data_IF_655410607751
#
_entry.id   IF_655410607751
#
_cell.length_a   1.000
_cell.length_b   1.000
_cell.length_c   1.000
_cell.angle_alpha   90.00
_cell.angle_beta   90.00
_cell.angle_gamma   90.00
#
_symmetry.space_group_name_H-M   'P 1'
#
loop_
_entity.id
_entity.type
_entity.pdbx_description
1 polymer ?
#
# COMPACT_ATOMS: atom_id res chain seq x y z
N UNK A 1 -50.85 50.52 13.35
CA UNK A 1 -49.88 49.19 13.97
C UNK A 1 -50.07 48.38 13.23
N UNK A 2 -50.82 47.87 11.82
CA UNK A 2 -50.26 47.07 10.94
C UNK A 2 -49.39 46.99 10.10
N UNK A 3 -48.81 47.80 9.56
CA UNK A 3 -47.74 48.10 8.53
C UNK A 3 -46.64 47.81 9.27
N UNK A 4 -46.43 48.22 10.59
CA UNK A 4 -45.07 47.43 11.69
C UNK A 4 -44.63 46.05 11.84
N UNK A 5 -46.16 45.48 11.74
CA UNK A 5 -46.06 43.92 12.19
C UNK A 5 -45.88 43.06 10.83
N UNK A 6 -46.31 43.84 9.50
CA UNK A 6 -45.92 43.36 8.04
C UNK A 6 -44.32 43.99 8.29
N UNK A 7 -43.82 44.46 8.30
CA UNK A 7 -42.20 44.58 8.42
C UNK A 7 -41.48 43.98 9.50
N UNK A 8 -41.87 43.21 10.31
CA UNK A 8 -41.47 42.72 11.34
C UNK A 8 -41.55 41.15 11.05
N UNK A 9 -42.91 40.81 10.10
CA UNK A 9 -42.68 39.63 9.53
C UNK A 9 -41.74 39.33 8.52
N UNK A 10 -41.71 40.25 7.59
CA UNK A 10 -40.67 40.43 6.37
C UNK A 10 -39.60 39.86 6.99
N UNK A 11 -38.92 40.31 8.15
CA UNK A 11 -37.24 40.41 8.52
C UNK A 11 -37.53 38.80 9.29
N UNK A 12 -38.32 38.41 9.34
CA UNK A 12 -37.88 37.12 9.82
C UNK A 12 -37.92 36.03 8.96
N UNK A 13 -38.48 35.88 7.97
CA UNK A 13 -38.36 35.06 6.38
C UNK A 13 -36.70 35.41 5.89
N UNK A 14 -35.71 36.42 6.24
CA UNK A 14 -34.48 36.37 5.75
C UNK A 14 -33.21 35.31 6.44
N UNK A 15 -33.90 34.66 7.59
CA UNK A 15 -33.11 33.76 8.44
C UNK A 15 -33.31 32.75 8.18
N UNK A 16 -33.64 32.30 6.77
CA UNK A 16 -33.94 30.67 6.43
C UNK A 16 -32.19 30.52 5.12
N UNK A 17 -31.28 31.10 6.41
CA UNK A 17 -29.70 30.57 5.60
C UNK A 17 -29.89 28.96 5.66
N UNK A 18 -29.41 28.63 4.36
CA UNK A 18 -29.33 27.16 4.23
C UNK A 18 -28.34 27.13 4.90
N UNK A 19 -27.93 26.51 6.12
CA UNK A 19 -26.64 25.71 6.47
C UNK A 19 -26.27 24.63 6.05
N UNK A 20 -25.27 24.81 4.54
CA UNK A 20 -24.52 23.96 4.29
C UNK A 20 -23.76 22.93 4.75
N UNK A 21 -24.06 22.04 5.47
CA UNK A 21 -23.20 21.04 6.50
C UNK A 21 -22.57 20.59 5.38
N UNK A 22 -20.83 21.19 5.41
CA UNK A 22 -20.03 20.12 4.59
C UNK A 22 -19.93 19.06 6.07
N UNK A 23 -20.10 18.04 5.30
CA UNK A 23 -19.99 17.22 5.93
C UNK A 23 -18.64 16.38 6.12
N UNK A 24 -18.23 17.08 7.59
CA UNK A 24 -16.33 17.27 7.87
C UNK A 24 -15.88 15.80 7.52
N UNK A 25 -17.22 14.82 7.80
CA UNK A 25 -16.33 13.34 7.57
C UNK A 25 -15.93 12.82 6.32
N UNK A 26 -16.51 13.52 5.23
CA UNK A 26 -16.13 12.87 3.48
C UNK A 26 -14.72 14.00 3.27
N UNK A 27 -14.49 14.94 4.15
CA UNK A 27 -14.01 15.77 3.27
C UNK A 27 -12.41 15.14 4.28
N UNK A 28 -12.66 14.64 5.22
CA UNK A 28 -11.15 14.15 5.88
C UNK A 28 -10.73 12.99 5.51
N UNK A 29 -11.59 11.94 4.70
CA UNK A 29 -11.26 10.42 4.43
C UNK A 29 -10.82 10.73 2.45
N UNK A 30 -11.29 11.85 1.95
CA UNK A 30 -10.52 11.67 0.21
C UNK A 30 -8.88 12.27 0.14
N UNK A 31 -8.80 13.11 1.26
CA UNK A 31 -7.19 13.94 1.32
C UNK A 31 -6.20 12.51 1.68
N UNK A 32 -6.76 11.54 2.58
CA UNK A 32 -5.37 11.07 2.83
C UNK A 32 -4.84 10.01 1.92
N UNK A 33 -5.59 9.73 0.92
CA UNK A 33 -4.78 8.64 0.07
C UNK A 33 -4.17 8.99 -1.18
N UNK A 34 -4.38 10.36 -1.36
CA UNK A 34 -3.64 11.02 -2.68
C UNK A 34 -2.48 10.98 -2.14
N UNK A 35 -2.68 12.06 -0.54
CA UNK A 35 -1.50 12.58 -0.37
C UNK A 35 -0.60 11.17 0.60
N UNK A 36 -0.49 10.27 0.76
CA UNK A 36 -0.14 8.53 0.89
C UNK A 36 0.82 8.71 -0.25
N UNK A 37 0.14 8.16 -0.98
CA UNK A 37 0.30 8.43 -3.09
C UNK A 37 1.36 9.01 -3.29
N UNK A 38 1.54 10.26 -2.84
CA UNK A 38 2.62 11.27 -2.94
C UNK A 38 3.99 11.26 -2.08
N UNK A 39 3.70 10.27 -0.92
CA UNK A 39 4.73 10.00 -0.52
C UNK A 39 5.76 8.99 -0.97
N UNK A 40 6.61 9.40 -1.72
CA UNK A 40 7.75 8.36 -2.58
C UNK A 40 8.53 7.80 -1.60
N UNK A 41 9.34 8.42 -0.49
CA UNK A 41 10.54 7.76 0.66
C UNK A 41 9.64 7.25 1.65
N UNK A 42 10.13 6.16 1.78
CA UNK A 42 9.52 5.36 3.05
C UNK A 42 10.38 3.95 2.95
N UNK A 43 10.03 3.94 4.61
CA UNK A 43 10.46 2.79 5.21
C UNK A 43 9.86 1.49 5.53
N UNK A 44 9.46 0.11 5.60
CA UNK A 44 9.03 -0.61 6.32
C UNK A 44 9.41 -1.36 7.31
N UNK A 45 9.09 -1.81 8.07
CA UNK A 45 9.42 -3.13 8.48
C UNK A 45 8.09 -3.92 8.93
N UNK A 46 8.79 -5.44 8.68
CA UNK A 46 7.41 -6.43 8.85
C UNK A 46 7.90 -7.68 8.83
N UNK A 47 7.28 -9.01 8.32
CA UNK A 47 7.09 -10.35 8.25
C UNK A 47 6.70 -10.58 6.97
N UNK A 48 7.15 -11.38 6.76
CA UNK A 48 6.26 -11.90 4.64
C UNK A 48 6.68 -14.17 5.28
N UNK A 49 5.61 -14.43 4.98
CA UNK A 49 5.59 -16.04 4.65
C UNK A 49 5.15 -16.30 3.04
N UNK A 50 5.57 -16.65 2.54
CA UNK A 50 5.73 -17.23 1.32
C UNK A 50 4.72 -18.71 1.36
N UNK A 51 4.30 -19.53 0.85
CA UNK A 51 3.49 -20.59 0.73
C UNK A 51 3.25 -21.11 -0.67
N UNK A 52 3.70 -22.02 -0.70
CA UNK A 52 3.42 -22.20 -2.55
C UNK A 52 2.77 -24.39 -2.07
N UNK A 53 2.29 -25.26 -3.30
CA UNK A 53 2.41 -26.51 -2.89
C UNK A 53 3.40 -27.18 -1.79
N UNK A 54 4.77 -26.73 -2.57
CA UNK A 54 5.51 -27.37 -2.39
C UNK A 54 6.74 -27.12 -0.95
N UNK A 55 6.36 -25.54 -0.32
CA UNK A 55 7.14 -24.85 0.36
C UNK A 55 6.25 -24.24 1.22
N UNK A 56 7.05 -23.81 2.72
CA UNK A 56 6.88 -22.75 3.28
C UNK A 56 7.60 -22.47 3.62
N UNK A 57 8.02 -21.15 3.50
CA UNK A 57 9.12 -20.12 3.62
C UNK A 57 8.49 -18.63 4.95
N UNK A 58 9.42 -18.03 5.85
CA UNK A 58 8.97 -17.18 6.32
C UNK A 58 10.45 -16.38 6.61
N UNK A 59 10.27 -15.09 6.55
CA UNK A 59 11.37 -13.66 6.74
C UNK A 59 10.71 -13.16 7.62
N UNK A 60 11.68 -12.00 8.34
CA UNK A 60 11.65 -10.75 8.23
C UNK A 60 11.93 -10.16 7.17
N UNK A 61 10.64 -8.76 7.04
CA UNK A 61 11.08 -8.35 6.14
C UNK A 61 11.36 -6.80 6.21
N UNK A 62 13.03 -6.02 5.65
CA UNK A 62 12.80 -4.41 5.44
C UNK A 62 12.53 -3.80 4.24
N UNK A 63 11.34 -3.03 3.94
CA UNK A 63 11.43 -2.86 2.53
C UNK A 63 11.57 -0.93 2.85
N UNK A 64 12.76 -0.56 1.57
CA UNK A 64 12.88 0.72 1.57
C UNK A 64 12.12 1.39 0.18
N UNK A 65 11.55 2.40 -0.21
CA UNK A 65 11.53 3.05 -0.74
C UNK A 65 12.40 4.22 -1.09
N UNK A 66 13.08 4.63 -2.32
CA UNK A 66 13.43 6.42 -2.53
C UNK A 66 12.58 6.30 -3.82
N UNK A 67 12.70 7.69 -4.19
CA UNK A 67 12.69 8.83 -5.76
C UNK A 67 13.38 7.21 -6.35
N UNK A 68 14.62 7.20 -6.35
CA UNK A 68 15.35 6.26 -7.32
C UNK A 68 15.45 4.75 -7.67
N UNK A 69 15.41 4.29 -5.84
CA UNK A 69 15.67 2.98 -5.59
C UNK A 69 14.23 2.42 -4.77
N UNK A 70 14.48 1.11 -5.09
CA UNK A 70 13.94 -0.14 -4.67
C UNK A 70 14.63 -0.80 -3.57
N UNK A 71 14.44 -1.53 -2.13
CA UNK A 71 15.48 -1.98 -1.47
C UNK A 71 14.56 -2.90 -0.88
N UNK A 72 14.50 -4.29 -1.11
CA UNK A 72 14.11 -5.46 -0.34
C UNK A 72 15.01 -5.80 0.84
N UNK A 73 15.19 -6.05 1.56
CA UNK A 73 16.09 -6.85 2.55
C UNK A 73 15.27 -8.27 3.23
N UNK A 74 15.29 -9.51 3.23
CA UNK A 74 14.98 -10.30 3.72
C UNK A 74 15.77 -10.88 4.66
N UNK A 75 15.44 -11.25 5.71
CA UNK A 75 16.63 -11.89 7.06
C UNK A 75 15.61 -12.98 7.79
N UNK A 76 16.69 -13.76 8.21
CA UNK A 76 15.83 -14.94 9.05
C UNK A 76 15.28 -14.17 10.41
N UNK A 77 14.70 -14.94 11.28
CA UNK A 77 14.53 -14.55 12.55
C UNK A 77 15.75 -14.18 13.88
N UNK A 78 16.36 -14.39 13.24
CA UNK A 78 18.17 -14.40 13.86
C UNK A 78 18.46 -13.35 13.43
N UNK A 79 18.31 -12.56 12.00
CA UNK A 79 18.77 -11.87 11.68
C UNK A 79 19.93 -11.94 10.65
N UNK A 80 20.16 -13.22 10.33
CA UNK A 80 20.86 -13.45 9.05
C UNK A 80 20.27 -13.24 7.47
N UNK A 81 20.87 -12.16 6.98
CA UNK A 81 20.41 -12.06 5.83
C UNK A 81 19.83 -13.44 4.95
N UNK A 82 19.07 -13.69 4.07
CA UNK A 82 18.54 -14.04 3.13
C UNK A 82 18.71 -13.95 1.85
N UNK A 83 18.70 -12.93 1.53
CA UNK A 83 18.51 -12.35 0.23
C UNK A 83 18.05 -10.45 0.38
N UNK A 84 19.07 -10.11 -0.77
CA UNK A 84 18.81 -8.42 -0.55
C UNK A 84 18.67 -8.12 -1.73
N UNK A 85 17.33 -7.55 -2.20
CA UNK A 85 17.22 -6.97 -3.61
C UNK A 85 17.42 -5.55 -3.70
N UNK A 86 18.26 -5.08 -4.88
CA UNK A 86 17.63 -3.69 -4.95
C UNK A 86 17.46 -3.18 -6.68
N UNK A 87 16.35 -2.18 -6.72
CA UNK A 87 15.95 -2.10 -8.13
C UNK A 87 16.29 -0.54 -8.38
N UNK A 88 16.53 -0.03 -9.10
CA UNK A 88 16.73 1.55 -9.58
C UNK A 88 16.58 1.18 -10.91
N UNK A 89 16.53 3.10 -11.43
CA UNK A 89 16.07 3.42 -12.84
C UNK A 89 17.23 2.05 -14.06
N UNK A 90 18.27 1.93 -13.60
CA UNK A 90 19.53 0.59 -14.31
C UNK A 90 19.37 -0.34 -14.35
N UNK A 91 18.21 -0.86 -13.61
CA UNK A 91 18.27 -2.46 -13.22
C UNK A 91 18.75 -2.92 -12.05
N UNK A 92 17.98 -4.41 -11.54
CA UNK A 92 18.08 -5.02 -10.87
C UNK A 92 19.05 -5.75 -10.56
N UNK A 93 20.01 -5.31 -8.90
CA UNK A 93 21.06 -6.24 -8.35
C UNK A 93 20.55 -6.74 -6.92
N UNK A 94 20.67 -8.58 -6.57
CA UNK A 94 20.24 -9.26 -5.96
C UNK A 94 21.56 -10.39 -5.38
N UNK A 95 21.82 -9.73 -4.65
CA UNK A 95 22.48 -10.56 -3.11
C UNK A 95 21.90 -11.84 -2.54
N UNK A 96 21.90 -13.17 -2.94
CA UNK A 96 21.88 -14.09 -2.74
C UNK A 96 22.59 -14.94 -2.73
N UNK A 97 22.86 -16.32 -1.37
CA UNK A 97 23.71 -17.40 -1.10
C UNK A 97 25.05 -16.63 -1.09
N UNK A 98 25.79 -15.61 -1.34
CA UNK A 98 26.69 -15.26 -0.96
C UNK A 98 27.35 -14.66 -2.24
N UNK A 99 26.14 -14.89 -3.25
CA UNK A 99 26.21 -14.20 -4.47
C UNK A 99 25.98 -12.77 -4.65
N UNK A 100 26.92 -12.11 -6.33
CA UNK A 100 25.78 -11.03 -6.34
C UNK A 100 25.14 -11.63 -8.26
N UNK A 101 23.78 -10.83 -8.16
CA UNK A 101 23.31 -11.09 -9.43
C UNK A 101 22.50 -9.72 -9.96
N UNK A 102 22.77 -9.19 -11.22
CA UNK A 102 22.18 -8.58 -12.21
C UNK A 102 21.15 -8.68 -13.21
N UNK A 103 20.04 -8.01 -13.05
CA UNK A 103 19.16 -8.12 -14.45
C UNK A 103 18.37 -6.62 -14.51
N UNK A 104 17.66 -6.59 -15.75
CA UNK A 104 16.84 -5.49 -15.80
C UNK A 104 15.79 -5.48 -15.25
N UNK A 105 15.08 -6.77 -14.75
CA UNK A 105 13.83 -6.93 -14.32
C UNK A 105 14.19 -7.63 -12.93
N UNK A 106 14.00 -6.98 -11.78
CA UNK A 106 14.12 -7.26 -10.77
C UNK A 106 12.95 -8.57 -10.01
N UNK A 107 11.65 -8.75 -10.78
CA UNK A 107 10.54 -9.56 -10.42
C UNK A 107 10.79 -11.31 -11.30
N UNK A 108 12.01 -11.18 -12.11
CA UNK A 108 11.89 -12.21 -12.79
C UNK A 108 13.16 -12.59 -12.05
N UNK A 109 14.16 -11.65 -11.68
CA UNK A 109 15.86 -11.94 -11.06
C UNK A 109 15.14 -12.84 -10.21
N UNK A 110 14.47 -12.22 -9.20
CA UNK A 110 14.28 -12.81 -7.64
C UNK A 110 13.84 -14.44 -7.93
N UNK A 111 12.92 -14.32 -8.97
CA UNK A 111 12.00 -15.74 -9.15
C UNK A 111 13.34 -16.66 -9.72
N UNK A 112 13.99 -16.44 -10.44
CA UNK A 112 14.92 -17.17 -11.37
C UNK A 112 15.73 -17.72 -10.54
N UNK A 113 15.98 -16.99 -9.27
CA UNK A 113 17.62 -17.58 -8.52
C UNK A 113 16.87 -17.83 -6.85
N UNK A 114 15.49 -17.77 -6.61
CA UNK A 114 15.06 -17.81 -5.25
C UNK A 114 13.62 -18.92 -5.55
N UNK A 115 13.28 -18.81 -6.47
CA UNK A 115 12.28 -19.72 -6.57
C UNK A 115 10.76 -18.99 -6.10
N UNK A 116 11.08 -17.53 -5.57
CA UNK A 116 10.37 -16.89 -4.82
C UNK A 116 9.96 -15.74 -5.55
N UNK A 117 8.54 -15.82 -6.15
CA UNK A 117 7.36 -14.38 -6.95
C UNK A 117 7.14 -13.89 -5.93
N UNK A 118 7.64 -12.53 -5.92
CA UNK A 118 6.90 -11.13 -5.50
C UNK A 118 6.81 -10.34 -6.48
N UNK A 119 5.42 -9.14 -6.79
CA UNK A 119 5.70 -8.11 -7.56
C UNK A 119 6.35 -7.22 -6.40
N UNK A 120 7.24 -7.12 -7.11
CA UNK A 120 8.49 -6.17 -6.47
C UNK A 120 8.82 -4.64 -7.07
N UNK A 121 8.05 -5.04 -8.52
CA UNK A 121 7.68 -3.88 -9.03
C UNK A 121 6.43 -3.07 -8.53
N UNK A 122 5.99 -1.76 -8.08
CA UNK A 122 4.88 -1.01 -7.88
C UNK A 122 4.55 -1.34 -6.44
N UNK A 123 5.47 -1.80 -5.58
CA UNK A 123 5.44 -2.14 -4.22
C UNK A 123 5.28 -1.29 -3.55
N UNK A 124 5.30 0.49 -3.73
CA UNK A 124 5.14 1.19 -3.25
C UNK A 124 3.39 1.62 -3.68
N UNK A 125 2.77 1.38 -4.61
CA UNK A 125 0.81 1.22 -4.89
C UNK A 125 0.11 0.36 -3.56
N UNK A 126 1.26 -1.00 -3.97
CA UNK A 126 -0.13 -2.27 -3.35
C UNK A 126 0.14 -2.43 -1.89
N UNK A 127 1.63 -2.11 -1.30
CA UNK A 127 2.39 -2.05 -0.11
C UNK A 127 1.07 -1.41 0.76
N UNK A 128 1.02 0.34 0.08
CA UNK A 128 0.74 1.14 1.06
C UNK A 128 -1.31 1.34 0.54
N UNK A 129 -1.62 0.61 -0.05
CA UNK A 129 -3.20 -0.09 -0.36
C UNK A 129 -3.26 1.24 -1.10
N UNK A 130 -2.69 2.08 -2.09
CA UNK A 130 -3.16 2.92 -2.55
C UNK A 130 -3.26 2.69 -4.41
N UNK A 131 -3.52 1.80 -4.88
CA UNK A 131 -3.21 1.37 -6.07
C UNK A 131 -4.67 2.15 -6.40
N UNK A 132 -4.70 2.61 -7.83
CA UNK A 132 -6.24 2.92 -8.59
C UNK A 132 -6.39 1.76 -9.67
N UNK A 133 -6.71 1.50 -9.35
CA UNK A 133 -7.68 -0.05 -10.92
C UNK A 133 -9.04 0.10 -10.50
N UNK A 134 -9.54 -0.13 -11.44
CA UNK A 134 -11.25 -0.29 -11.22
C UNK A 134 -11.47 -1.61 -10.93
N UNK A 135 -10.86 -2.29 -10.68
CA UNK A 135 -11.10 -3.76 -9.56
C UNK A 135 -11.11 -3.43 -7.77
N UNK A 136 -10.88 -2.27 -7.45
CA UNK A 136 -10.67 -1.93 -6.65
C UNK A 136 -12.16 -1.79 -5.55
N UNK A 137 -11.67 -2.93 -4.39
CA UNK A 137 -13.08 -2.91 -3.53
C UNK A 137 -12.62 -1.87 -2.12
N UNK A 138 -13.04 -1.01 -2.28
CA UNK A 138 -12.49 -0.41 -0.53
C UNK A 138 -14.26 -0.62 0.71
N UNK A 139 -13.45 -0.02 2.05
CA UNK A 139 -14.15 -0.14 2.91
C UNK A 139 -14.86 1.28 3.08
N UNK A 140 -15.67 1.26 3.99
CA UNK A 140 -16.81 2.34 4.28
C UNK A 140 -16.16 4.10 4.50
N UNK A 141 -14.28 3.66 4.65
CA UNK A 141 -13.60 4.49 5.11
C UNK A 141 -12.74 4.75 4.05
N UNK A 142 -13.21 4.11 2.72
CA UNK A 142 -12.53 4.50 1.76
C UNK A 142 -10.92 3.52 1.65
N UNK A 143 -10.85 2.58 2.00
CA UNK A 143 -9.67 1.89 2.16
C UNK A 143 -9.67 0.42 1.59
N UNK A 144 -8.83 0.02 1.13
CA UNK A 144 -8.64 -1.39 0.16
C UNK A 144 -8.69 -2.26 1.36
N UNK A 145 -9.93 -2.90 0.63
CA UNK A 145 -9.90 -4.01 0.90
C UNK A 145 -9.43 -5.57 0.02
N UNK A 146 -9.75 -5.13 -1.48
CA UNK A 146 -8.99 -5.80 -2.36
C UNK A 146 -9.31 -5.31 -3.75
N UNK A 147 -8.07 -5.65 -4.44
CA UNK A 147 -8.01 -5.41 -5.69
C UNK A 147 -7.34 -6.89 -6.60
N UNK A 148 -7.88 -6.78 -8.11
CA UNK A 148 -6.96 -8.05 -8.94
C UNK A 148 -6.49 -6.49 -10.23
N UNK A 149 -4.62 -6.96 -9.73
CA UNK A 149 -3.33 -6.02 -10.35
C UNK A 149 -3.31 -7.01 -11.06
N UNK A 150 -2.67 -6.80 -12.22
CA UNK A 150 -1.79 -7.00 -13.11
C UNK A 150 -0.33 -6.48 -12.50
N UNK A 151 0.83 -7.33 -12.80
CA UNK A 151 2.44 -6.91 -12.57
C UNK A 151 2.84 -6.64 -13.78
N UNK A 152 3.60 -5.57 -13.91
CA UNK A 152 5.05 -5.64 -15.36
C UNK A 152 4.84 -6.39 -15.89
N UNK A 153 4.94 -8.26 -15.87
CA UNK A 153 5.44 -9.23 -16.15
C UNK A 153 3.60 -9.38 -16.79
N UNK A 154 2.85 -9.24 -16.62
CA UNK A 154 1.07 -9.50 -17.28
C UNK A 154 0.89 -10.68 -16.18
N UNK A 155 1.44 -10.98 -15.15
CA UNK A 155 0.78 -11.82 -14.15
C UNK A 155 0.00 -11.38 -13.76
N UNK A 156 -1.68 -12.24 -12.94
CA UNK A 156 -3.11 -11.06 -12.38
C UNK A 156 -2.48 -11.66 -10.77
N UNK A 157 -2.34 -10.68 -10.06
CA UNK A 157 -2.60 -10.92 -8.34
C UNK A 157 -3.78 -10.86 -7.91
N UNK A 158 -4.23 -11.16 -7.09
CA UNK A 158 -5.41 -10.75 -6.27
C UNK A 158 -4.60 -10.13 -4.50
N UNK A 159 -5.54 -9.36 -4.27
CA UNK A 159 -4.35 -8.57 -3.06
C UNK A 159 -5.83 -8.48 -1.95
N UNK A 160 -5.78 -9.11 -1.04
CA UNK A 160 -6.38 -9.02 0.04
C UNK A 160 -5.77 -8.21 1.26
N UNK A 161 -6.24 -7.20 1.94
CA UNK A 161 -5.88 -5.99 2.46
C UNK A 161 -6.95 -6.63 4.07
N UNK A 162 -5.93 -6.86 4.93
CA UNK A 162 -6.89 -7.26 6.11
C UNK A 162 -7.13 -5.95 7.57
N UNK A 163 -5.91 -5.93 8.03
CA UNK A 163 -6.10 -4.60 9.06
C UNK A 163 -5.38 -3.57 8.59
N UNK A 164 -5.59 -2.55 9.31
CA UNK A 164 -5.16 -0.70 9.48
C UNK A 164 -4.69 -0.19 10.59
N UNK A 165 -4.02 0.52 10.50
CA UNK A 165 -3.47 1.08 11.46
C UNK A 165 -3.60 2.88 10.66
N UNK A 166 -3.81 3.58 11.78
CA UNK A 166 -3.36 5.40 11.51
C UNK A 166 -2.13 5.63 11.98
N UNK A 167 -1.68 5.88 11.40
CA UNK A 167 0.13 6.28 11.58
C UNK A 167 0.50 7.88 10.76
N UNK A 168 0.86 8.96 11.47
CA UNK A 168 0.84 10.56 10.69
C UNK A 168 0.28 10.79 9.94
N UNK A 169 -1.42 10.43 10.15
CA UNK A 169 -2.88 11.06 9.34
C UNK A 169 -2.68 10.13 8.16
N UNK A 170 -1.82 8.96 8.25
CA UNK A 170 -2.18 8.19 7.01
C UNK A 170 -3.02 6.82 7.65
N UNK A 171 -3.16 6.14 6.80
CA UNK A 171 -4.32 4.39 7.12
C UNK A 171 -3.69 3.91 6.28
N UNK A 172 -2.12 3.21 6.96
CA UNK A 172 -1.60 2.56 6.35
C UNK A 172 -1.75 0.64 6.86
N UNK A 173 -2.27 -0.20 5.72
CA UNK A 173 -1.93 -1.65 6.13
C UNK A 173 -1.10 -2.06 6.38
N UNK A 174 -1.31 -3.18 7.89
CA UNK A 174 -0.73 -4.11 8.89
C UNK A 174 -0.69 -5.47 8.47
N UNK A 175 -1.97 -5.96 7.60
CA UNK A 175 -1.90 -7.61 6.75
C UNK A 175 -2.29 -7.45 5.35
N UNK A 176 -1.33 -8.04 4.39
CA UNK A 176 -1.94 -8.02 3.33
C UNK A 176 -1.67 -9.66 2.86
N UNK A 177 -2.53 -10.21 1.98
CA UNK A 177 -2.53 -11.56 1.53
C UNK A 177 -2.35 -11.57 0.07
N UNK A 178 -1.22 -11.56 -0.74
CA UNK A 178 -1.44 -11.42 -2.30
C UNK A 178 -1.19 -13.21 -2.57
N UNK A 179 -2.27 -13.15 -3.79
CA UNK A 179 -2.21 -14.52 -4.25
C UNK A 179 -2.25 -14.53 -5.83
N UNK A 180 -1.48 -15.48 -6.47
CA UNK A 180 -0.90 -15.73 -7.75
C UNK A 180 -1.25 -17.37 -7.80
N UNK A 181 -2.30 -17.88 -8.64
CA UNK A 181 -2.21 -19.16 -9.02
C UNK A 181 -2.20 -19.41 -7.86
N UNK A 182 -1.37 -21.00 -7.55
CA UNK A 182 -1.28 -21.66 -5.93
C UNK A 182 -0.13 -20.94 -4.89
N UNK A 183 0.34 -19.88 -5.46
CA UNK A 183 1.11 -19.40 -4.37
C UNK A 183 0.23 -17.99 -3.88
N UNK A 184 0.82 -17.79 -2.12
CA UNK A 184 0.21 -17.10 -1.17
C UNK A 184 1.43 -16.43 -0.81
N UNK A 185 1.36 -15.32 -0.67
CA UNK A 185 2.13 -14.70 0.28
C UNK A 185 1.57 -14.07 1.04
N UNK A 186 1.66 -14.08 2.66
CA UNK A 186 1.35 -13.15 3.56
C UNK A 186 2.17 -12.40 4.20
N UNK A 187 1.85 -10.79 4.32
CA UNK A 187 2.53 -9.68 4.75
C UNK A 187 1.85 -8.94 6.00
N UNK A 188 2.96 -8.82 7.10
CA UNK A 188 2.39 -8.48 8.23
C UNK A 188 3.57 -7.06 8.26
N UNK A 189 2.81 -6.19 8.24
CA UNK A 189 3.64 -4.64 8.58
C UNK A 189 3.55 -3.74 9.90
N UNK A 190 4.75 -3.36 10.26
CA UNK A 190 4.44 -2.63 11.65
C UNK A 190 4.83 -1.64 12.08
N UNK A 191 6.05 -1.35 11.26
CA UNK A 191 6.77 -0.09 11.12
C UNK A 191 7.32 0.50 10.14
N UNK A 192 5.68 1.94 10.02
CA UNK A 192 6.18 2.68 8.84
C UNK A 192 7.17 3.90 8.93
N UNK A 193 7.96 4.51 8.15
CA UNK A 193 8.39 5.60 8.51
C UNK A 193 8.52 6.39 7.03
N UNK A 194 8.14 7.54 6.96
CA UNK A 194 8.50 8.54 5.74
C UNK A 194 8.78 9.71 6.03
N UNK A 195 9.35 10.09 4.99
CA UNK A 195 10.98 10.85 5.10
C UNK A 195 10.48 11.94 3.92
#
# INVERSE_FOLDING_TARGET
>A
MIRQYLILFMFFLLLGGCAHQIDTKTTLYDDWKPRLAAQKTWQVEGKLAFISPEERQSANLNWQQTTNSNNLILTTFIGTRILSLKQTVNGAELEFDGDEYFDTNAAELLKRLTGFTLPVDNADNWLKGTIDDQSLVVDELGRAKQVLWFDNTGKKWQIDYGTYVQNAGYWLPTKLTLKHQQIKIKIQLYDWQFK
#
